data_IF_886558290419
#
_entry.id   IF_886558290419
#
_cell.length_a   1.000
_cell.length_b   1.000
_cell.length_c   1.000
_cell.angle_alpha   90.00
_cell.angle_beta   90.00
_cell.angle_gamma   90.00
#
_symmetry.space_group_name_H-M   'P 1'
#
loop_
_entity.id
_entity.type
_entity.pdbx_description
1 polymer ?
#
# COMPACT_ATOMS: atom_id res chain seq x y z
N UNK A 1 -0.01 9.49 -27.70
CA UNK A 1 -0.33 8.71 -26.73
C UNK A 1 -0.14 10.28 -25.73
N UNK A 2 -1.03 10.57 -25.11
CA UNK A 2 -0.91 11.05 -23.78
C UNK A 2 -0.43 9.92 -22.06
N UNK A 3 0.51 10.25 -22.15
CA UNK A 3 1.01 9.48 -20.64
C UNK A 3 -0.10 9.38 -19.77
N UNK A 4 -0.67 8.43 -19.19
CA UNK A 4 -1.90 8.13 -18.14
C UNK A 4 -0.90 9.10 -17.02
N UNK A 5 -1.55 9.71 -16.21
CA UNK A 5 -1.43 10.33 -15.15
C UNK A 5 -1.11 8.74 -14.04
N UNK A 6 -0.37 8.93 -13.23
CA UNK A 6 0.44 7.85 -12.78
C UNK A 6 1.19 8.29 -10.94
N UNK A 7 0.16 7.30 -9.85
CA UNK A 7 0.75 7.95 -8.43
C UNK A 7 1.69 7.19 -8.33
N UNK A 8 3.28 7.85 -7.87
CA UNK A 8 4.01 6.90 -7.18
C UNK A 8 3.46 7.09 -5.59
N UNK A 9 4.03 5.65 -5.40
CA UNK A 9 3.88 5.44 -4.08
C UNK A 9 5.63 5.56 -3.18
N UNK A 10 5.76 6.27 -1.93
CA UNK A 10 6.75 6.11 -1.29
C UNK A 10 6.60 6.13 0.27
N UNK A 11 6.84 4.72 1.16
CA UNK A 11 6.57 3.69 1.62
C UNK A 11 8.10 4.02 2.61
N UNK A 12 8.00 4.33 4.42
CA UNK A 12 9.25 4.46 4.72
C UNK A 12 9.04 4.07 6.14
N UNK A 13 10.02 3.03 6.65
CA UNK A 13 9.75 2.85 7.87
C UNK A 13 10.76 4.05 8.60
N UNK A 14 10.17 4.61 9.50
CA UNK A 14 10.34 5.93 9.69
C UNK A 14 11.12 6.01 11.04
N UNK A 15 11.10 4.76 12.01
CA UNK A 15 11.72 4.83 13.12
C UNK A 15 13.09 3.77 13.21
N UNK A 16 13.61 3.57 12.21
CA UNK A 16 14.71 2.89 12.26
C UNK A 16 16.03 3.37 11.40
N UNK A 17 17.36 2.96 11.50
CA UNK A 17 18.09 3.98 11.15
C UNK A 17 18.91 5.03 11.47
N UNK A 18 19.66 5.98 10.78
CA UNK A 18 19.47 7.54 11.15
C UNK A 18 18.44 8.46 10.00
N UNK A 19 18.04 8.05 9.26
CA UNK A 19 16.86 9.02 8.54
C UNK A 19 15.77 7.55 7.78
N UNK A 20 14.82 6.85 8.38
CA UNK A 20 14.27 6.00 8.48
C UNK A 20 15.20 4.76 6.85
N UNK A 21 14.35 3.83 7.01
CA UNK A 21 14.48 2.85 5.06
C UNK A 21 13.33 2.81 4.37
N UNK A 22 13.72 2.64 2.99
CA UNK A 22 12.74 2.51 2.26
C UNK A 22 12.05 1.37 2.80
N UNK A 23 10.66 1.21 2.57
CA UNK A 23 10.16 -0.02 2.81
C UNK A 23 9.65 -0.72 1.08
N UNK A 24 8.84 0.17 0.59
CA UNK A 24 8.54 -0.58 -0.55
C UNK A 24 8.06 1.32 -1.95
N UNK A 25 8.35 1.57 -2.72
CA UNK A 25 8.55 2.39 -3.52
C UNK A 25 7.83 1.91 -5.18
N UNK A 26 6.18 1.82 -5.43
CA UNK A 26 5.55 1.48 -6.66
C UNK A 26 5.11 2.47 -7.42
N UNK A 27 4.75 1.99 -8.26
CA UNK A 27 3.81 2.95 -9.26
C UNK A 27 2.77 2.33 -9.71
N UNK A 28 1.74 3.60 -9.85
CA UNK A 28 0.14 2.56 -9.45
C UNK A 28 -0.39 3.61 -10.89
N UNK A 29 -1.86 3.32 -11.40
CA UNK A 29 -2.72 3.96 -12.13
C UNK A 29 -3.49 4.90 -10.28
N UNK A 30 -3.82 6.14 -10.40
CA UNK A 30 -4.34 6.61 -9.63
C UNK A 30 -5.42 6.01 -8.62
N UNK A 31 -5.16 5.67 -7.51
CA UNK A 31 -6.15 5.25 -6.48
C UNK A 31 -6.29 6.15 -5.25
N UNK A 32 -7.55 5.58 -4.71
CA UNK A 32 -7.65 6.54 -3.19
C UNK A 32 -7.44 5.19 -2.40
N UNK A 33 -7.16 4.05 -2.73
CA UNK A 33 -7.04 3.16 -1.56
C UNK A 33 -5.46 2.03 -2.35
N UNK A 34 -4.89 2.18 -1.15
CA UNK A 34 -3.69 0.80 -1.43
C UNK A 34 -3.62 -0.24 -0.16
N UNK A 35 -3.84 -1.37 -0.65
CA UNK A 35 -3.53 -2.26 0.69
C UNK A 35 -1.81 -2.35 0.90
N UNK A 36 -1.23 -2.34 1.44
CA UNK A 36 0.32 -2.66 2.07
C UNK A 36 0.44 -4.57 2.91
N UNK A 37 1.17 -5.15 2.59
CA UNK A 37 1.73 -6.50 2.52
C UNK A 37 2.62 -6.09 3.23
N UNK A 38 2.53 -7.03 4.68
CA UNK A 38 3.28 -7.02 5.90
C UNK A 38 4.28 -5.58 6.24
N UNK A 39 2.93 -4.53 5.79
CA UNK A 39 3.14 -3.39 6.38
C UNK A 39 4.28 -3.06 7.76
N UNK A 40 4.92 -2.06 7.80
CA UNK A 40 5.65 -2.29 9.44
C UNK A 40 5.46 -1.46 10.47
N UNK A 41 5.56 -1.49 11.59
CA UNK A 41 5.43 -0.92 12.78
C UNK A 41 4.89 0.61 12.72
N UNK A 42 5.58 1.27 12.46
CA UNK A 42 5.43 2.87 11.80
C UNK A 42 5.56 3.39 10.36
N UNK A 43 4.98 3.89 9.70
CA UNK A 43 4.78 4.23 8.21
C UNK A 43 5.21 5.47 8.22
N UNK A 44 5.54 5.92 7.65
CA UNK A 44 5.87 7.09 6.71
C UNK A 44 5.26 7.10 5.08
N UNK A 45 4.25 7.80 4.75
CA UNK A 45 4.10 7.52 2.96
C UNK A 45 3.86 9.00 2.71
N UNK A 46 4.36 9.10 1.36
CA UNK A 46 4.54 9.75 0.46
C UNK A 46 4.09 9.61 -0.77
N UNK A 47 2.80 10.47 -1.43
CA UNK A 47 2.19 9.87 -3.18
C UNK A 47 2.56 11.25 -3.80
N UNK A 48 3.05 11.00 -4.85
CA UNK A 48 3.39 12.18 -5.81
C UNK A 48 2.79 11.50 -7.26
N UNK A 49 2.75 12.59 -8.20
CA UNK A 49 2.26 12.43 -9.85
C UNK A 49 3.91 11.61 -10.40
N UNK A 50 3.45 11.42 -11.41
CA UNK A 50 4.16 11.31 -12.10
C UNK A 50 5.52 12.18 -12.83
N UNK A 51 4.77 13.53 -12.84
CA UNK A 51 5.91 14.78 -12.95
C UNK A 51 6.31 15.35 -11.29
N UNK A 52 6.26 14.58 -10.38
CA UNK A 52 6.66 14.77 -8.69
C UNK A 52 6.13 15.85 -8.26
N UNK A 53 4.85 16.11 -8.64
CA UNK A 53 3.91 17.31 -7.60
C UNK A 53 3.56 16.31 -6.57
N UNK A 54 3.52 17.04 -5.23
CA UNK A 54 3.15 16.27 -4.31
C UNK A 54 0.91 15.96 -4.42
N UNK A 55 1.01 14.53 -4.37
CA UNK A 55 -0.43 14.76 -3.96
C UNK A 55 -1.19 14.10 -2.76
N UNK A 56 -0.69 13.67 -1.62
CA UNK A 56 -0.68 13.45 -0.32
C UNK A 56 0.00 12.77 0.55
N UNK A 57 0.20 12.92 1.66
CA UNK A 57 1.29 12.73 3.07
C UNK A 57 0.48 12.25 4.24
N UNK A 58 1.45 11.26 5.07
CA UNK A 58 1.31 10.72 5.99
C UNK A 58 2.14 10.45 6.60
N UNK A 59 2.06 10.52 8.33
CA UNK A 59 3.66 10.13 8.97
C UNK A 59 3.26 9.81 10.07
N UNK A 60 4.08 8.92 10.48
CA UNK A 60 4.10 8.07 11.74
C UNK A 60 2.87 7.56 11.77
N UNK A 61 2.01 6.61 11.02
CA UNK A 61 1.30 5.76 10.92
C UNK A 61 1.51 4.49 11.36
N UNK A 62 1.16 4.58 12.92
CA UNK A 62 1.38 3.71 13.85
C UNK A 62 0.39 2.48 13.43
N UNK A 63 0.66 0.87 13.43
CA UNK A 63 0.21 -0.07 13.45
C UNK A 63 -1.45 0.10 13.93
N UNK A 64 -2.44 -0.12 13.64
CA UNK A 64 -3.81 -0.15 14.27
C UNK A 64 -4.75 -1.64 14.55
N UNK A 65 -3.88 -2.61 14.39
CA UNK A 65 -4.03 -4.33 14.47
C UNK A 65 -3.32 -5.00 14.33
N UNK A 66 -2.88 -6.24 15.12
CA UNK A 66 -2.21 -7.30 14.10
C UNK A 66 -2.38 -8.46 13.18
N UNK A 67 -2.10 -7.23 12.05
CA UNK A 67 -2.91 -8.36 10.73
C UNK A 67 -1.81 -8.15 9.68
N UNK A 68 -1.99 -9.15 8.40
CA UNK A 68 -1.04 -9.03 7.48
C UNK A 68 -0.87 -7.91 6.20
N UNK A 69 -2.21 -7.24 6.34
CA UNK A 69 -2.16 -6.30 5.47
C UNK A 69 -2.72 -4.64 6.40
N UNK A 70 -2.14 -3.78 5.84
CA UNK A 70 -2.75 -2.29 5.89
C UNK A 70 -3.67 -2.25 5.20
N UNK A 71 -4.09 -0.92 4.94
CA UNK A 71 -5.02 -0.67 4.25
C UNK A 71 -4.80 1.29 4.49
N UNK A 72 -4.45 1.66 3.40
CA UNK A 72 -3.66 3.33 2.91
C UNK A 72 -4.79 3.71 2.87
N UNK A 73 -5.45 4.90 2.55
CA UNK A 73 -6.76 5.73 2.03
C UNK A 73 -6.05 7.27 2.10
N UNK A 74 -6.10 7.54 0.91
CA UNK A 74 -6.18 9.38 0.06
C UNK A 74 -7.21 9.66 0.24
N UNK A 75 -7.34 10.85 1.36
CA UNK A 75 -8.65 12.24 1.62
C UNK A 75 -7.78 12.90 1.37
N UNK A 76 -7.90 13.63 0.47
CA UNK A 76 -7.81 14.88 -0.26
C UNK A 76 -6.26 14.86 -0.28
N UNK A 77 -5.40 15.41 0.71
CA UNK A 77 -4.36 15.96 0.42
C UNK A 77 -3.68 14.50 2.01
N UNK A 78 -4.42 14.18 2.63
CA UNK A 78 -3.74 13.08 3.48
C UNK A 78 -3.82 11.63 3.72
N UNK A 79 -3.01 10.75 4.36
CA UNK A 79 -3.25 9.44 4.12
C UNK A 79 -3.02 8.68 5.54
N UNK A 80 -4.50 8.01 5.51
CA UNK A 80 -4.46 7.53 6.83
C UNK A 80 -4.46 5.66 6.72
N UNK A 81 -3.98 4.86 7.67
CA UNK A 81 -3.67 3.53 8.09
C UNK A 81 -4.94 3.05 8.78
N UNK A 82 -5.10 2.08 8.15
CA UNK A 82 -6.10 0.79 8.78
C UNK A 82 -5.28 -0.81 8.35
N UNK A 83 -5.08 -1.62 9.29
CA UNK A 83 -4.65 -2.84 9.72
C UNK A 83 -5.70 -3.43 9.42
N UNK A 84 -5.42 -4.71 8.44
CA UNK A 84 -6.75 -4.79 8.23
C UNK A 84 -6.83 -6.58 7.85
N UNK A 85 -7.49 -8.00 7.91
CA UNK A 85 -8.14 -8.88 7.55
C UNK A 85 -8.61 -8.74 5.73
N UNK A 86 -8.18 -8.78 4.45
CA UNK A 86 -8.47 -8.56 3.53
C UNK A 86 -10.16 -9.10 3.31
N UNK A 87 -11.61 -8.89 3.32
CA UNK A 87 -12.50 -9.40 2.65
C UNK A 87 -12.85 -9.69 1.34
N UNK A 88 -13.48 -10.10 0.63
CA UNK A 88 -13.95 -10.39 -0.74
C UNK A 88 -14.63 -8.90 -1.28
N UNK A 89 -14.89 -7.94 -0.41
CA UNK A 89 -15.16 -6.44 -1.16
C UNK A 89 -13.72 -5.87 -1.57
N UNK A 90 -12.14 -6.63 -0.92
CA UNK A 90 -11.19 -5.79 -1.27
C UNK A 90 -10.69 -6.46 -2.06
N UNK A 91 -11.39 -7.23 -3.41
CA UNK A 91 -10.95 -7.56 -4.22
C UNK A 91 -10.73 -6.84 -5.55
N UNK A 92 -9.65 -6.98 -6.32
CA UNK A 92 -9.70 -5.67 -7.30
C UNK A 92 -8.42 -4.76 -6.44
N UNK A 93 -8.62 -4.67 -5.26
CA UNK A 93 -7.43 -3.45 -4.91
C UNK A 93 -6.21 -3.64 -5.49
N UNK A 94 -5.61 -2.63 -5.14
CA UNK A 94 -3.99 -2.43 -5.89
C UNK A 94 -3.19 -3.01 -4.56
N UNK A 95 -1.93 -3.94 -4.40
CA UNK A 95 -1.44 -4.39 -3.18
C UNK A 95 -0.36 -3.77 -3.97
N UNK A 96 0.05 -2.74 -2.60
CA UNK A 96 1.82 -2.92 -2.51
C UNK A 96 3.12 -4.29 -1.60
N UNK A 97 3.97 -4.66 -1.89
CA UNK A 97 4.47 -5.47 -1.62
C UNK A 97 6.17 -5.46 -0.95
N UNK A 98 6.62 -5.65 -0.04
CA UNK A 98 8.27 -5.24 -0.06
C UNK A 98 8.73 -5.21 -1.19
N UNK A 99 9.89 -4.23 -1.39
CA UNK A 99 10.65 -3.68 -2.23
C UNK A 99 9.50 -2.71 -3.60
N UNK A 100 8.38 -2.95 -4.19
CA UNK A 100 7.26 -1.96 -4.10
C UNK A 100 6.53 -2.52 -5.93
N UNK A 101 6.68 -3.69 -5.81
CA UNK A 101 5.99 -4.11 -6.65
C UNK A 101 4.27 -4.33 -6.53
N UNK A 102 3.58 -3.70 -7.45
CA UNK A 102 1.87 -3.68 -7.27
C UNK A 102 1.19 -4.34 -8.24
N UNK A 103 0.30 -5.17 -7.45
CA UNK A 103 -0.71 -6.34 -8.21
C UNK A 103 -1.75 -5.84 -7.58
N UNK A 104 -2.69 -6.88 -8.61
CA UNK A 104 -4.62 -6.43 -8.31
C UNK A 104 -4.90 -7.78 -7.21
N UNK A 105 -4.84 -7.56 -6.01
CA UNK A 105 -5.67 -8.63 -5.06
C UNK A 105 -6.49 -9.51 -5.69
N UNK A 106 -6.40 -10.83 -6.29
CA UNK A 106 -7.46 -11.39 -6.96
C UNK A 106 -8.26 -12.74 -5.84
N UNK A 107 -7.59 -13.47 -4.00
CA UNK A 107 -7.91 -13.81 -3.92
C UNK A 107 -7.52 -13.73 -2.75
N UNK A 108 -8.61 -14.09 -1.26
CA UNK A 108 -7.98 -13.85 -0.25
C UNK A 108 -8.50 -15.15 0.65
N UNK A 109 -8.13 -15.67 1.34
CA UNK A 109 -8.85 -16.77 2.70
C UNK A 109 -7.93 -16.73 3.87
N UNK A 110 -8.60 -16.20 5.03
CA UNK A 110 -7.83 -17.44 6.35
C UNK A 110 -9.33 -18.09 7.34
N UNK A 111 -8.32 -18.82 8.10
CA UNK A 111 -9.40 -19.18 8.72
C UNK A 111 -9.72 -18.80 9.74
N UNK A 112 -10.55 -18.71 10.60
CA UNK A 112 -11.48 -18.38 11.87
C UNK A 112 -10.69 -17.23 12.98
N UNK A 113 -9.94 -18.39 12.85
CA UNK A 113 -8.70 -17.66 14.17
C UNK A 113 -7.29 -16.81 13.44
N UNK A 114 -7.57 -16.80 12.30
CA UNK A 114 -6.45 -15.80 12.39
C UNK A 114 -4.93 -15.96 11.95
N UNK A 115 -4.90 -17.29 12.17
CA UNK A 115 -3.83 -18.30 12.43
C UNK A 115 -3.17 -18.79 10.53
N UNK A 116 -3.87 -18.60 10.13
CA UNK A 116 -3.17 -19.03 8.61
C UNK A 116 -4.32 -18.04 7.54
N UNK A 117 -3.36 -18.11 6.47
CA UNK A 117 -4.26 -17.00 5.18
C UNK A 117 -3.17 -17.53 3.92
N UNK A 118 -4.34 -17.73 2.62
CA UNK A 118 -3.66 -17.50 1.44
C UNK A 118 -4.24 -16.33 0.50
N UNK A 119 -3.57 -16.34 -0.47
CA UNK A 119 -3.83 -15.29 -1.16
C UNK A 119 -3.33 -15.05 -2.42
N UNK A 120 -3.45 -14.44 -3.78
CA UNK A 120 -2.60 -14.44 -5.08
C UNK A 120 -2.92 -13.14 -5.29
N UNK A 121 -1.80 -13.05 -6.06
CA UNK A 121 -1.56 -11.18 -6.49
C UNK A 121 -1.71 -11.87 -7.94
N UNK A 122 -2.47 -10.77 -8.70
CA UNK A 122 -1.98 -10.60 -10.53
C UNK A 122 -1.02 -9.62 -10.50
N UNK A 123 0.28 -9.86 -11.71
CA UNK A 123 1.00 -8.81 -11.58
C UNK A 123 0.85 -8.28 -13.36
N UNK A 124 0.37 -7.60 -13.95
CA UNK A 124 0.23 -7.46 -15.06
C UNK A 124 0.79 -6.10 -15.77
N UNK A 125 1.63 -6.37 -16.31
CA UNK A 125 2.17 -5.42 -17.42
C UNK A 125 1.73 -4.96 -18.69
N UNK A 126 1.05 -3.93 -19.32
CA UNK A 126 0.75 -3.40 -20.62
C UNK A 126 1.87 -2.50 -21.13
N UNK A 127 2.50 -2.59 -21.80
CA UNK A 127 3.77 -1.64 -22.58
C UNK A 127 2.59 -1.29 -24.09
#
# INVERSE_FOLDING_TARGET
>A
MAQQEQHLWDLWIADVAATGINFARGRTTPTNILLVHAAPQTLNVEVRTSGGKPVARGENLARTADTPMARLRLEGNTITREDIWPVEADHGSLVIVAGGEVGTLQKWWNDAEHQQWRWSLEFYNHR
#
